data_IF_429908306584
#
_entry.id   IF_429908306584
#
_cell.length_a   1.000
_cell.length_b   1.000
_cell.length_c   1.000
_cell.angle_alpha   90.00
_cell.angle_beta   90.00
_cell.angle_gamma   90.00
#
_symmetry.space_group_name_H-M   'P 1'
#
loop_
_entity.id
_entity.type
_entity.pdbx_description
1 polymer ?
#
# COMPACT_ATOMS: atom_id res chain seq x y z
N UNK A 1 23.56 25.38 24.11
CA UNK A 1 22.18 24.87 23.83
C UNK A 1 22.54 23.99 22.67
N UNK A 2 22.09 23.04 22.82
CA UNK A 2 21.86 21.63 21.67
C UNK A 2 20.94 22.37 20.56
N UNK A 3 21.74 21.82 19.04
CA UNK A 3 20.75 22.55 18.27
C UNK A 3 19.17 21.95 17.51
N UNK A 4 18.39 22.28 17.75
CA UNK A 4 16.59 21.69 17.25
C UNK A 4 17.00 21.10 15.96
N UNK A 5 16.59 19.64 15.93
CA UNK A 5 16.74 18.73 14.87
C UNK A 5 15.13 18.64 14.47
N UNK A 6 14.95 19.81 13.87
CA UNK A 6 13.68 19.64 12.80
C UNK A 6 14.13 18.57 11.64
N UNK A 7 12.99 17.77 12.18
CA UNK A 7 13.02 16.69 10.82
C UNK A 7 12.56 17.36 9.95
N UNK A 8 13.39 17.58 8.24
CA UNK A 8 12.63 18.39 7.71
C UNK A 8 11.97 16.83 6.82
N UNK A 9 10.83 17.05 6.43
CA UNK A 9 10.32 15.82 5.64
C UNK A 9 10.19 16.39 4.04
N UNK A 10 11.65 15.96 3.87
CA UNK A 10 11.92 16.18 2.32
C UNK A 10 10.63 15.03 1.12
N UNK A 11 10.52 16.29 0.26
CA UNK A 11 9.69 15.62 -0.84
C UNK A 11 9.85 14.68 -1.69
N UNK A 12 8.89 13.73 -2.39
CA UNK A 12 8.98 12.66 -2.90
C UNK A 12 9.44 12.54 -4.20
N UNK A 13 10.46 12.47 -4.80
CA UNK A 13 11.97 13.12 -6.05
C UNK A 13 12.96 12.98 -5.71
N UNK A 14 13.16 13.33 -4.65
CA UNK A 14 14.62 13.80 -4.09
C UNK A 14 16.01 12.66 -3.93
N UNK A 15 15.52 11.68 -4.63
CA UNK A 15 16.81 11.08 -4.79
C UNK A 15 16.64 9.81 -3.72
N UNK A 16 15.59 10.14 -2.24
CA UNK A 16 15.72 9.68 -1.17
C UNK A 16 14.86 7.98 -1.60
N UNK A 17 15.75 7.20 -1.03
CA UNK A 17 15.28 5.63 -1.11
C UNK A 17 14.30 5.13 0.08
N UNK A 18 13.62 4.88 -0.39
CA UNK A 18 12.56 4.50 1.10
C UNK A 18 13.06 3.69 2.43
N UNK A 19 13.16 4.25 3.89
CA UNK A 19 13.48 3.47 4.70
C UNK A 19 13.59 1.59 4.82
N UNK A 20 12.70 1.12 3.74
CA UNK A 20 13.06 -0.45 4.00
C UNK A 20 12.51 -0.94 2.34
N UNK A 21 13.56 -0.16 1.51
CA UNK A 21 13.25 -0.59 0.15
C UNK A 21 13.10 -2.29 -0.19
N UNK A 22 13.91 -2.45 0.40
CA UNK A 22 13.86 -4.44 0.31
C UNK A 22 12.27 -4.91 0.46
N UNK A 23 11.86 -4.41 1.83
CA UNK A 23 10.36 -4.85 2.41
C UNK A 23 9.06 -4.69 1.23
N UNK A 24 9.63 -2.99 0.71
CA UNK A 24 8.42 -2.55 -0.25
C UNK A 24 8.74 -3.27 -1.60
N UNK A 25 9.89 -3.93 -1.88
CA UNK A 25 10.16 -4.63 -3.40
C UNK A 25 8.68 -6.01 -3.20
N UNK A 26 8.97 -6.52 -2.05
CA UNK A 26 8.32 -7.38 -1.84
C UNK A 26 6.98 -7.18 -2.00
N UNK A 27 6.68 -6.08 -0.86
CA UNK A 27 4.74 -5.81 -1.09
C UNK A 27 4.46 -5.68 -2.21
N UNK A 28 5.14 -4.95 -3.39
CA UNK A 28 4.54 -4.96 -4.39
C UNK A 28 4.70 -5.69 -5.28
N UNK A 29 5.78 -6.76 -5.74
CA UNK A 29 5.46 -7.99 -5.85
C UNK A 29 3.85 -8.58 -5.34
N UNK A 30 4.01 -8.75 -4.17
CA UNK A 30 2.93 -9.37 -3.53
C UNK A 30 1.19 -8.88 -4.46
N UNK A 31 1.28 -7.56 -4.17
CA UNK A 31 0.08 -6.95 -4.87
C UNK A 31 -0.04 -6.89 -6.60
N UNK A 32 1.17 -6.88 -7.27
CA UNK A 32 1.23 -7.74 -8.55
C UNK A 32 0.37 -8.67 -8.86
N UNK A 33 0.62 -9.91 -7.77
CA UNK A 33 0.32 -11.49 -7.96
C UNK A 33 -1.14 -11.45 -7.52
N UNK A 34 -1.47 -10.34 -6.66
CA UNK A 34 -2.80 -10.21 -6.30
C UNK A 34 -3.52 -9.55 -7.67
N UNK A 35 -3.17 -8.73 -8.24
CA UNK A 35 -4.09 -7.68 -9.35
C UNK A 35 -4.02 -8.79 -10.82
N UNK A 36 -3.06 -9.77 -10.83
CA UNK A 36 -2.80 -10.55 -12.15
C UNK A 36 -4.19 -11.40 -11.59
N UNK A 37 -4.77 -11.92 -10.59
CA UNK A 37 -5.33 -12.74 -10.01
C UNK A 37 -7.02 -12.02 -9.96
N UNK A 38 -6.85 -10.75 -10.08
CA UNK A 38 -7.96 -9.63 -10.34
C UNK A 38 -8.64 -9.52 -8.81
N UNK A 39 -7.50 -9.64 -8.07
CA UNK A 39 -8.15 -9.08 -6.62
C UNK A 39 -8.03 -7.70 -6.00
N UNK A 40 -8.93 -6.84 -5.89
CA UNK A 40 -8.44 -5.51 -4.92
C UNK A 40 -8.42 -5.54 -3.83
N UNK A 41 -6.55 -5.08 -4.18
CA UNK A 41 -6.24 -4.33 -2.47
C UNK A 41 -6.58 -3.53 -1.75
N UNK A 42 -6.60 -3.85 -0.72
CA UNK A 42 -7.29 -2.18 0.48
C UNK A 42 -6.39 -2.00 1.56
N UNK A 43 -6.13 -1.21 1.81
CA UNK A 43 -5.24 0.28 2.77
C UNK A 43 -5.08 -0.60 3.60
N UNK A 44 -6.13 -1.30 4.43
CA UNK A 44 -6.02 -2.35 5.61
C UNK A 44 -4.92 -3.45 5.03
N UNK A 45 -5.18 -4.20 3.64
CA UNK A 45 -4.29 -5.13 3.74
C UNK A 45 -3.26 -5.30 3.40
N UNK A 46 -2.67 -4.20 2.85
CA UNK A 46 -1.46 -4.06 2.62
C UNK A 46 -0.48 -3.46 3.69
N UNK A 47 -1.15 -2.75 4.68
CA UNK A 47 -1.24 -2.44 5.94
C UNK A 47 -0.28 -4.05 6.76
N UNK A 48 -1.30 -4.40 7.03
CA UNK A 48 -1.31 -5.92 7.69
C UNK A 48 0.04 -6.78 6.74
N UNK A 49 0.35 -6.79 4.98
CA UNK A 49 1.08 -7.83 4.72
C UNK A 49 2.05 -7.12 4.97
N UNK A 50 2.45 -5.82 5.06
CA UNK A 50 3.77 -4.95 5.06
C UNK A 50 4.26 -5.38 6.66
N UNK A 51 3.31 -5.13 7.37
CA UNK A 51 3.80 -5.28 9.51
C UNK A 51 4.40 -7.44 9.22
N UNK A 52 3.37 -8.28 8.07
CA UNK A 52 4.05 -9.39 8.24
C UNK A 52 5.38 -10.02 7.59
N UNK A 53 5.76 -8.76 6.80
CA UNK A 53 7.18 -8.76 5.97
C UNK A 53 8.12 -8.03 6.66
N UNK A 54 8.10 -7.10 7.85
CA UNK A 54 8.44 -5.93 9.05
C UNK A 54 8.95 -7.26 9.51
N UNK A 55 7.91 -7.94 10.45
CA UNK A 55 7.88 -9.04 11.11
C UNK A 55 9.24 -9.77 11.11
N UNK A 56 8.61 -10.57 9.66
CA UNK A 56 10.07 -11.76 9.11
C UNK A 56 10.91 -11.62 9.13
N UNK A 57 11.61 -10.08 8.71
CA UNK A 57 12.59 -9.16 8.38
C UNK A 57 13.69 -8.89 9.75
N UNK A 58 12.57 -8.69 10.81
CA UNK A 58 13.35 -8.04 11.98
C UNK A 58 13.98 -9.34 12.50
N UNK A 59 13.00 -10.75 12.47
CA UNK A 59 13.45 -12.52 12.84
C UNK A 59 14.71 -12.54 12.41
N UNK A 60 14.81 -11.62 11.28
CA UNK A 60 15.95 -12.25 10.77
C UNK A 60 17.42 -11.15 10.60
N UNK A 61 17.32 -9.89 11.12
CA UNK A 61 18.15 -8.96 11.12
C UNK A 61 19.14 -9.32 12.12
N UNK A 62 20.24 -9.91 11.62
CA UNK A 62 21.36 -9.84 12.43
C UNK A 62 21.77 -8.10 13.12
N UNK A 63 21.55 -7.11 12.52
CA UNK A 63 21.64 -5.21 12.72
C UNK A 63 20.67 -5.20 14.20
N UNK A 64 20.80 -4.83 14.98
CA UNK A 64 20.15 -3.92 15.85
C UNK A 64 19.43 -2.56 15.68
N UNK A 65 20.01 -2.30 14.77
CA UNK A 65 19.56 -0.64 14.30
C UNK A 65 18.45 -0.68 13.11
N UNK A 66 18.86 -1.93 12.26
CA UNK A 66 17.32 -2.34 11.62
C UNK A 66 15.78 -2.87 12.47
N UNK A 67 16.34 -3.54 13.64
CA UNK A 67 15.49 -4.09 14.75
C UNK A 67 14.85 -3.04 15.00
N UNK A 68 15.47 -1.87 15.38
CA UNK A 68 14.94 -0.40 16.04
C UNK A 68 14.07 0.36 15.00
N UNK A 69 14.48 0.29 13.87
CA UNK A 69 13.89 1.05 13.00
C UNK A 69 12.50 0.15 12.49
N UNK A 70 12.30 -0.94 12.39
CA UNK A 70 11.68 -2.02 11.99
C UNK A 70 10.91 -1.38 13.17
N UNK A 71 10.72 -1.79 14.65
CA UNK A 71 9.95 -1.93 15.77
C UNK A 71 9.19 -0.33 16.28
N UNK A 72 10.02 0.90 15.49
CA UNK A 72 9.33 2.49 15.68
C UNK A 72 8.61 2.28 14.31
N UNK A 73 8.59 1.69 12.70
CA UNK A 73 7.92 2.09 11.72
C UNK A 73 6.42 2.38 11.97
N UNK A 74 6.32 3.35 11.66
CA UNK A 74 4.68 3.55 12.15
C UNK A 74 3.73 3.79 10.75
N UNK A 75 2.75 3.15 9.96
CA UNK A 75 2.65 2.88 9.14
C UNK A 75 1.09 4.05 9.30
N UNK A 76 1.82 5.41 8.45
CA UNK A 76 0.90 6.63 8.16
C UNK A 76 0.18 6.25 6.52
N UNK A 77 -0.69 7.21 7.07
CA UNK A 77 -1.47 7.28 5.69
C UNK A 77 -0.49 7.72 4.44
N UNK A 78 0.50 8.71 4.91
CA UNK A 78 1.58 9.35 4.46
C UNK A 78 2.61 8.66 3.98
N UNK A 79 2.75 7.56 4.71
CA UNK A 79 3.97 6.50 3.95
C UNK A 79 3.67 5.90 3.12
N UNK A 80 1.94 5.59 3.29
CA UNK A 80 1.27 4.64 1.89
C UNK A 80 1.16 5.42 1.08
N UNK A 81 0.51 6.50 0.99
CA UNK A 81 -0.06 7.50 -0.45
C UNK A 81 1.93 8.12 -0.88
N UNK A 82 2.88 7.54 -0.26
CA UNK A 82 4.18 7.56 -0.88
C UNK A 82 4.78 6.86 -1.71
N UNK A 83 4.44 5.59 -0.92
CA UNK A 83 4.78 4.03 -1.05
C UNK A 83 3.70 4.17 -2.58
N UNK A 84 2.19 4.16 -2.60
CA UNK A 84 1.58 3.88 -4.05
C UNK A 84 2.56 5.02 -4.88
N UNK A 85 3.06 6.81 -4.50
CA UNK A 85 3.54 6.75 -5.74
C UNK A 85 4.58 6.74 -6.12
N UNK A 86 5.61 6.05 -5.45
CA UNK A 86 6.49 5.37 -5.88
C UNK A 86 6.76 4.35 -6.89
N UNK A 87 5.83 3.81 -6.52
CA UNK A 87 5.33 2.10 -7.43
C UNK A 87 4.41 2.57 -8.61
N UNK A 88 3.67 3.68 -8.67
CA UNK A 88 2.64 3.70 -9.49
C UNK A 88 1.40 3.02 -9.41
N UNK A 89 1.11 3.13 -8.24
CA UNK A 89 0.13 2.21 -7.48
C UNK A 89 -1.16 3.08 -7.28
N UNK A 90 -2.59 2.63 -8.19
CA UNK A 90 -3.65 3.20 -7.92
C UNK A 90 -4.73 1.99 -6.75
N UNK A 91 -5.20 2.65 -5.89
CA UNK A 91 -5.90 1.97 -5.00
C UNK A 91 -7.32 1.66 -5.81
N UNK A 92 -8.02 0.78 -6.18
CA UNK A 92 -9.08 0.66 -7.17
C UNK A 92 -10.40 0.74 -6.39
N UNK A 93 -11.12 2.21 -6.29
CA UNK A 93 -12.13 2.05 -4.94
C UNK A 93 -13.45 1.37 -5.71
N UNK A 94 -13.89 0.65 -5.02
CA UNK A 94 -15.08 -0.17 -5.59
C UNK A 94 -16.37 1.40 -6.14
N UNK A 95 -16.47 1.55 -7.27
CA UNK A 95 -17.26 2.68 -7.72
C UNK A 95 -19.00 1.37 -7.25
N UNK A 96 -20.32 2.07 -6.52
CA UNK A 96 -20.98 1.03 -6.94
C UNK A 96 -21.54 1.77 -7.56
N UNK A 97 -21.80 0.53 -8.20
CA UNK A 97 -22.48 0.48 -9.73
C UNK A 97 -23.75 0.38 -9.64
N UNK A 98 -24.32 1.70 -9.23
CA UNK A 98 -26.10 1.44 -9.37
C UNK A 98 -26.35 1.79 -10.86
N UNK A 99 -26.43 0.63 -11.61
CA UNK A 99 -26.94 0.40 -13.02
C UNK A 99 -28.49 0.64 -12.30
N UNK A 100 -29.43 1.41 -12.58
CA UNK A 100 -30.54 1.80 -12.88
C UNK A 100 -31.24 0.89 -13.45
N UNK A 101 -31.80 -0.40 -13.56
CA UNK A 101 -32.16 -1.37 -13.89
C UNK A 101 -33.28 -0.50 -15.14
N UNK A 102 -33.36 -0.31 -16.79
CA UNK A 102 -34.68 0.23 -17.07
C UNK A 102 -35.79 -0.40 -16.37
N UNK A 103 -36.87 0.15 -16.36
CA UNK A 103 -38.19 -0.23 -15.85
C UNK A 103 -38.81 -1.37 -16.54
N UNK A 104 -38.21 -1.23 -17.80
CA UNK A 104 -38.76 -1.72 -18.97
C UNK A 104 -38.00 -3.21 -19.24
N UNK A 105 -37.10 -3.56 -18.38
CA UNK A 105 -36.72 -4.82 -18.58
C UNK A 105 -37.28 -6.44 -18.58
N UNK A 106 -38.43 -6.46 -17.78
CA UNK A 106 -39.45 -7.27 -17.67
C UNK A 106 -40.20 -7.98 -19.42
N UNK A 107 -40.55 -6.62 -20.16
CA UNK A 107 -41.40 -6.31 -21.43
C UNK A 107 -40.55 -6.79 -22.28
N UNK A 108 -39.32 -6.65 -22.06
CA UNK A 108 -38.14 -7.51 -23.28
C UNK A 108 -37.88 -8.85 -23.57
N UNK A 109 -37.96 -9.17 -21.69
CA UNK A 109 -37.42 -10.47 -22.10
C UNK A 109 -39.03 -11.72 -22.30
N UNK A 110 -40.24 -10.94 -22.20
CA UNK A 110 -41.32 -11.83 -22.87
C UNK A 110 -41.56 -11.64 -24.29
N UNK A 111 -40.85 -10.91 -25.06
CA UNK A 111 -40.87 -10.52 -26.50
C UNK A 111 -39.66 -11.84 -27.42
N UNK A 112 -39.34 -12.57 -26.92
CA UNK A 112 -37.97 -13.55 -27.58
C UNK A 112 -39.18 -14.67 -27.78
#
# INVERSE_FOLDING_TARGET
>A
MPPSSSKEFRRVGSGCHALFSKEEAQLYEWIMELHKDGFTVNHSSIKTKMVEIIRSSARLAQDEAKKLAIANFKFSHHWLGCFLKRYDLSLHCKTNIVQKLPDDLENKLLKF
#
